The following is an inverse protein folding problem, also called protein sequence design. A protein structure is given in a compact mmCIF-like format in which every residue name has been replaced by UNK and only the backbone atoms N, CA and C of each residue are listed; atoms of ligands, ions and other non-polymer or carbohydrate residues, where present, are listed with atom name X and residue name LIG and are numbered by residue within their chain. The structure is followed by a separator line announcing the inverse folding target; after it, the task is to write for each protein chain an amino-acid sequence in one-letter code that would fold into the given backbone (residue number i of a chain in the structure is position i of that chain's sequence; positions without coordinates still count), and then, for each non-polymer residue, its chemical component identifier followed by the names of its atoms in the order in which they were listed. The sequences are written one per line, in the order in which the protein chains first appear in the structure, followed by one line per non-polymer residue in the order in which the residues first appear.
data_IF_335890613637
#
_entry.id   IF_335890613637
#
_cell.length_a   1.000
_cell.length_b   1.000
_cell.length_c   1.000
_cell.angle_alpha   90.00
_cell.angle_beta   90.00
_cell.angle_gamma   90.00
#
_symmetry.space_group_name_H-M   'P 1'
#
loop_
_entity.id
_entity.type
_entity.pdbx_description
1 polymer ?
#
# COMPACT_ATOMS: atom_id res chain seq x y z
N UNK A 1 -3.46 -1.86 -32.57
CA UNK A 1 -4.01 -2.20 -31.40
C UNK A 1 -2.02 -2.39 -30.86
N UNK A 2 -1.38 -2.72 -32.14
CA UNK A 2 -0.02 -3.35 -31.48
C UNK A 2 0.62 -1.46 -30.93
N UNK A 3 0.76 -0.51 -31.87
CA UNK A 3 1.42 0.59 -31.18
C UNK A 3 1.19 0.94 -30.47
N UNK A 4 -0.33 0.82 -29.59
CA UNK A 4 -0.21 1.54 -28.55
C UNK A 4 0.30 0.55 -27.01
N UNK A 5 0.72 -0.63 -27.30
CA UNK A 5 1.17 -1.54 -26.22
C UNK A 5 2.54 -1.11 -26.10
N UNK A 6 3.39 -1.01 -27.30
CA UNK A 6 4.87 -0.72 -27.29
C UNK A 6 5.35 0.69 -26.60
N UNK A 7 4.51 1.91 -26.72
CA UNK A 7 4.86 3.19 -26.01
C UNK A 7 4.46 2.79 -24.71
N UNK A 8 3.54 2.68 -24.42
CA UNK A 8 2.68 1.75 -22.70
C UNK A 8 4.03 1.20 -22.08
N UNK A 9 4.61 -0.25 -22.45
CA UNK A 9 5.73 -0.65 -21.93
C UNK A 9 7.11 0.13 -22.21
N UNK A 10 7.32 1.54 -22.81
CA UNK A 10 8.31 2.45 -23.14
C UNK A 10 8.36 3.18 -21.95
N UNK A 11 6.88 3.77 -21.65
CA UNK A 11 6.68 4.39 -20.17
C UNK A 11 6.70 3.70 -18.97
N UNK A 12 6.38 2.76 -19.30
CA UNK A 12 6.63 2.13 -17.73
C UNK A 12 8.24 1.99 -17.25
N UNK A 13 8.73 1.23 -18.27
CA UNK A 13 10.39 0.97 -18.18
C UNK A 13 10.98 2.49 -17.37
N UNK A 14 10.80 4.08 -18.21
CA UNK A 14 11.26 4.70 -17.86
C UNK A 14 10.96 5.49 -16.52
N UNK A 15 10.35 5.03 -16.13
CA UNK A 15 9.96 5.29 -14.61
C UNK A 15 10.63 4.33 -13.64
N UNK A 16 10.91 3.19 -13.98
CA UNK A 16 12.07 2.48 -13.23
C UNK A 16 13.08 2.65 -13.05
N UNK A 17 13.64 2.89 -14.87
CA UNK A 17 15.06 3.14 -14.99
C UNK A 17 15.44 5.20 -14.45
N UNK A 18 14.59 5.76 -14.07
CA UNK A 18 14.84 6.98 -13.26
C UNK A 18 14.70 7.25 -12.32
N UNK A 19 13.77 6.35 -11.61
CA UNK A 19 13.85 6.17 -9.72
C UNK A 19 14.90 5.69 -9.56
N UNK A 20 15.50 4.11 -10.27
CA UNK A 20 16.76 3.59 -10.18
C UNK A 20 17.92 4.58 -10.05
N UNK A 21 18.12 5.23 -11.12
CA UNK A 21 19.19 6.21 -11.41
C UNK A 21 19.25 7.55 -10.62
N UNK A 22 17.88 8.02 -10.04
CA UNK A 22 17.76 8.82 -8.64
C UNK A 22 18.25 8.24 -7.83
N UNK A 23 18.22 7.46 -6.85
CA UNK A 23 18.20 6.38 -5.88
C UNK A 23 19.74 6.29 -6.09
N UNK A 24 20.65 5.81 -6.99
CA UNK A 24 21.78 5.41 -7.26
C UNK A 24 22.61 6.55 -7.01
N UNK A 25 22.01 7.75 -7.98
CA UNK A 25 22.90 9.01 -8.07
C UNK A 25 23.33 10.30 -6.52
N UNK A 26 22.20 9.85 -5.92
CA UNK A 26 21.96 10.41 -4.46
C UNK A 26 22.67 9.64 -3.66
N UNK A 27 23.47 8.41 -3.57
CA UNK A 27 23.91 7.76 -2.20
C UNK A 27 22.92 7.62 -1.00
N UNK A 28 21.69 7.32 -1.77
CA UNK A 28 20.43 7.36 -0.77
C UNK A 28 20.40 7.73 0.54
N UNK A 29 19.47 8.79 0.59
CA UNK A 29 19.20 9.08 2.17
C UNK A 29 18.34 8.45 2.66
N UNK A 30 17.62 7.92 1.65
CA UNK A 30 15.99 7.19 1.83
C UNK A 30 16.05 5.49 1.90
N UNK A 31 16.02 5.07 3.07
CA UNK A 31 15.58 3.20 2.78
C UNK A 31 14.58 2.79 1.97
N UNK A 32 13.52 3.74 2.35
CA UNK A 32 12.04 3.49 1.76
C UNK A 32 11.46 4.30 0.78
N UNK A 33 11.13 4.16 -0.63
CA UNK A 33 10.38 5.32 -1.28
C UNK A 33 8.75 4.50 -1.66
N UNK A 34 8.23 5.71 -1.40
CA UNK A 34 6.69 5.29 -1.20
C UNK A 34 5.75 6.23 -2.54
N UNK A 35 5.10 5.51 -3.11
CA UNK A 35 4.59 5.90 -4.25
C UNK A 35 3.37 6.03 -4.29
N UNK A 36 2.49 7.37 -3.83
CA UNK A 36 0.94 7.11 -3.42
C UNK A 36 0.49 7.26 -4.62
N UNK A 37 -0.88 5.99 -4.86
CA UNK A 37 -1.42 5.98 -6.10
C UNK A 37 -2.95 6.27 -6.12
N UNK A 38 -3.55 6.62 -6.86
CA UNK A 38 -5.50 6.96 -6.89
C UNK A 38 -5.75 5.26 -7.16
N UNK A 39 -6.84 5.14 -6.70
CA UNK A 39 -7.47 3.77 -6.44
C UNK A 39 -7.79 3.26 -7.83
N UNK A 40 -7.59 4.42 -9.44
CA UNK A 40 -8.36 3.83 -10.08
C UNK A 40 -6.76 3.23 -10.48
N UNK A 41 -7.51 2.64 -11.29
CA UNK A 41 -6.16 1.12 -12.21
C UNK A 41 -5.95 1.83 -13.63
N UNK A 42 -5.14 3.11 -13.18
CA UNK A 42 -4.83 4.28 -14.47
C UNK A 42 -3.89 3.66 -15.32
N UNK A 43 -3.32 4.41 -16.21
CA UNK A 43 -1.64 4.38 -16.30
C UNK A 43 -0.31 4.77 -15.28
N UNK A 44 -1.01 5.30 -14.54
CA UNK A 44 0.13 5.83 -13.76
C UNK A 44 0.23 4.45 -12.55
N UNK A 45 -0.75 4.56 -12.40
CA UNK A 45 -0.84 3.50 -10.97
C UNK A 45 -0.28 2.26 -11.77
N UNK A 46 -0.54 1.48 -13.09
CA UNK A 46 0.43 0.67 -13.38
C UNK A 46 1.76 1.02 -13.76
N UNK A 47 2.43 2.21 -13.73
CA UNK A 47 3.51 2.39 -13.71
C UNK A 47 4.67 2.15 -12.43
N UNK A 48 3.57 2.73 -11.68
CA UNK A 48 4.19 2.54 -10.13
C UNK A 48 4.17 1.26 -10.07
N UNK A 49 2.99 0.23 -10.15
CA UNK A 49 3.50 -1.21 -9.75
C UNK A 49 4.24 -2.29 -10.71
N UNK A 50 4.72 -1.48 -11.70
CA UNK A 50 6.14 -1.68 -12.62
C UNK A 50 7.02 -1.92 -11.85
N UNK A 51 7.20 -0.32 -11.28
CA UNK A 51 8.62 0.50 -10.76
C UNK A 51 8.53 -0.17 -9.49
N UNK A 52 7.57 -0.92 -8.88
CA UNK A 52 8.11 -1.26 -6.89
C UNK A 52 8.18 -2.63 -7.02
N UNK A 53 8.95 -2.45 -5.98
CA UNK A 53 9.38 -4.18 -5.31
C UNK A 53 8.08 -4.35 -4.50
N UNK A 54 7.39 -3.87 -3.78
CA UNK A 54 6.29 -4.33 -3.09
C UNK A 54 5.24 -3.62 -3.36
N UNK A 55 4.02 -3.94 -2.71
CA UNK A 55 2.54 -3.37 -2.75
C UNK A 55 1.89 -3.42 -1.54
N UNK A 56 1.88 -2.45 -0.37
CA UNK A 56 0.90 -1.75 0.22
C UNK A 56 -0.33 -1.54 -0.15
N UNK A 57 -1.60 -2.26 0.72
CA UNK A 57 -2.76 -2.27 0.14
C UNK A 57 -3.92 -1.72 1.68
N UNK A 58 -3.90 -0.10 1.52
CA UNK A 58 -5.21 0.04 2.57
C UNK A 58 -6.13 -0.54 2.01
N UNK A 59 -7.08 -1.13 3.11
CA UNK A 59 -8.51 -1.48 2.80
C UNK A 59 -9.13 -0.91 3.81
N UNK A 60 -10.30 -0.34 3.27
CA UNK A 60 -11.30 0.48 4.15
C UNK A 60 -12.14 -0.98 4.94
N UNK A 61 -12.78 -0.97 6.12
CA UNK A 61 -13.24 -1.69 6.67
C UNK A 61 -15.21 -1.47 6.76
N UNK A 62 -14.89 -1.68 4.93
CA UNK A 62 -16.57 -1.53 4.75
C UNK A 62 -17.06 -2.98 3.93
N UNK A 63 -18.39 -2.47 3.76
CA UNK A 63 -19.49 -3.64 2.51
C UNK A 63 -18.43 -4.55 1.46
N UNK A 64 -18.25 -3.32 0.48
CA UNK A 64 -17.47 -3.41 -0.89
C UNK A 64 -16.13 -4.18 -0.91
N UNK A 65 -15.41 -3.89 0.53
CA UNK A 65 -13.73 -4.43 0.61
C UNK A 65 -13.17 -5.04 -0.05
N UNK A 66 -13.77 -6.08 0.17
CA UNK A 66 -13.33 -7.77 -0.47
C UNK A 66 -13.63 -7.70 -1.55
N UNK A 67 -14.25 -7.36 -2.52
CA UNK A 67 -14.55 -7.63 -3.61
C UNK A 67 -13.51 -6.68 -4.35
N UNK A 68 -13.52 -5.16 -4.19
CA UNK A 68 -12.18 -4.73 -4.52
C UNK A 68 -11.28 -5.08 -4.97
N UNK A 69 -10.64 -5.74 -3.25
CA UNK A 69 -9.70 -6.28 -2.93
C UNK A 69 -9.67 -7.35 -3.60
N UNK A 70 -10.44 -8.38 -4.05
CA UNK A 70 -10.25 -9.64 -5.13
C UNK A 70 -10.24 -9.26 -6.64
N UNK A 71 -10.33 -8.04 -6.55
CA UNK A 71 -10.57 -7.65 -8.34
C UNK A 71 -9.13 -7.36 -8.24
N UNK A 72 -8.50 -6.21 -7.34
CA UNK A 72 -7.11 -5.70 -7.39
C UNK A 72 -5.91 -7.22 -7.41
N UNK A 73 -6.47 -8.19 -6.62
CA UNK A 73 -5.53 -9.25 -6.85
C UNK A 73 -5.29 -9.70 -7.96
N UNK A 74 -6.59 -10.02 -8.60
CA UNK A 74 -6.23 -10.60 -10.44
C UNK A 74 -5.64 -9.52 -10.77
N UNK A 75 -5.52 -7.91 -11.24
CA UNK A 75 -4.31 -7.02 -11.86
C UNK A 75 -3.31 -7.39 -11.22
N UNK A 76 -2.54 -7.16 -9.85
CA UNK A 76 -1.47 -7.31 -9.58
C UNK A 76 -1.34 -8.84 -10.47
N UNK A 77 -2.01 -9.86 -10.03
CA UNK A 77 -1.02 -11.10 -10.84
C UNK A 77 -1.12 -10.67 -12.38
N UNK A 78 -2.05 -10.20 -13.13
CA UNK A 78 -1.53 -10.30 -14.42
C UNK A 78 -0.47 -8.97 -14.62
N UNK A 79 0.41 -8.14 -13.56
CA UNK A 79 1.42 -7.24 -13.93
C UNK A 79 2.28 -8.32 -13.03
N UNK A 80 2.10 -8.86 -12.45
CA UNK A 80 3.12 -9.99 -11.91
C UNK A 80 3.87 -11.09 -13.11
N UNK A 81 2.68 -11.35 -13.94
CA UNK A 81 3.28 -12.23 -15.24
C UNK A 81 3.73 -11.47 -16.20
N UNK A 82 3.11 -10.49 -16.58
CA UNK A 82 3.75 -9.60 -17.74
C UNK A 82 4.64 -8.62 -17.70
N UNK A 83 4.52 -7.65 -16.95
CA UNK A 83 5.53 -6.59 -16.58
C UNK A 83 6.52 -6.84 -15.28
N UNK A 84 6.51 -7.32 -14.22
CA UNK A 84 7.01 -7.21 -13.17
C UNK A 84 7.24 -8.51 -11.98
N UNK A 85 7.56 -9.34 -12.49
CA UNK A 85 7.31 -10.63 -11.84
C UNK A 85 8.06 -10.63 -10.53
N UNK A 86 8.42 -9.57 -10.26
CA UNK A 86 9.08 -9.44 -8.93
C UNK A 86 8.20 -9.04 -7.75
N UNK A 87 6.93 -7.98 -8.10
CA UNK A 87 6.39 -7.30 -7.53
C UNK A 87 5.99 -8.46 -6.47
N UNK A 88 5.88 -8.05 -5.20
CA UNK A 88 4.89 -8.66 -3.97
C UNK A 88 3.91 -7.46 -3.38
N UNK A 89 2.68 -8.67 -2.72
CA UNK A 89 2.41 -7.70 -1.46
C UNK A 89 3.03 -7.97 -0.73
N UNK A 90 3.20 -6.79 -0.42
CA UNK A 90 3.89 -6.34 1.15
C UNK A 90 3.18 -6.82 2.46
N UNK A 91 1.84 -6.22 2.31
CA UNK A 91 0.73 -6.34 3.71
C UNK A 91 -0.57 -5.69 2.72
N UNK A 92 -1.49 -6.36 3.62
CA UNK A 92 -3.22 -5.36 3.65
C UNK A 92 -3.27 -4.75 5.14
N UNK A 93 -3.36 -3.29 5.02
CA UNK A 93 -3.53 -2.40 6.35
C UNK A 93 -5.03 -2.15 6.58
N UNK A 94 -5.39 -2.55 7.63
CA UNK A 94 -7.43 -2.39 7.87
C UNK A 94 -7.43 -1.08 8.32
N UNK A 95 -7.99 -0.04 7.51
CA UNK A 95 -8.08 1.41 8.08
C UNK A 95 -9.65 1.70 8.08
N UNK A 96 -10.07 3.04 8.31
CA UNK A 96 -11.63 3.12 8.94
C UNK A 96 -12.02 2.47 9.90
N UNK A 97 -11.18 1.37 10.36
CA UNK A 97 -11.87 0.26 11.70
C UNK A 97 -12.91 0.91 12.93
N UNK A 98 -14.17 0.92 12.68
CA UNK A 98 -14.54 0.90 14.30
C UNK A 98 -14.98 -0.34 14.34
N UNK A 99 -14.73 -0.55 15.72
CA UNK A 99 -14.68 -1.81 16.97
C UNK A 99 -16.61 -1.62 17.36
N UNK A 100 -17.15 -0.58 16.92
CA UNK A 100 -18.52 -0.44 17.34
C UNK A 100 -19.59 -1.45 16.14
N UNK A 101 -19.27 -0.86 15.01
CA UNK A 101 -19.38 -1.65 13.62
C UNK A 101 -18.93 -2.90 13.33
N UNK A 102 -20.11 -4.22 13.69
CA UNK A 102 -19.80 -5.17 13.46
C UNK A 102 -19.58 -5.57 11.84
N UNK A 103 -19.90 -4.95 10.56
CA UNK A 103 -19.28 -5.64 9.68
C UNK A 103 -17.55 -4.89 9.44
N UNK A 104 -17.05 -3.97 10.31
CA UNK A 104 -15.94 -3.70 10.58
C UNK A 104 -14.73 -4.99 10.76
N UNK A 105 -15.72 -5.96 12.38
CA UNK A 105 -14.93 -7.41 12.49
C UNK A 105 -15.34 -8.09 11.52
N UNK A 106 -16.55 -8.41 10.86
CA UNK A 106 -16.78 -9.01 9.91
C UNK A 106 -15.43 -9.19 8.65
N UNK A 107 -15.08 -7.99 8.13
CA UNK A 107 -14.76 -8.07 7.07
C UNK A 107 -13.33 -8.04 7.16
N UNK A 108 -12.32 -7.26 9.11
CA UNK A 108 -11.32 -7.90 9.04
C UNK A 108 -11.10 -9.71 9.62
N UNK A 109 -12.03 -10.09 9.91
CA UNK A 109 -12.24 -11.70 10.14
C UNK A 109 -11.72 -12.49 9.39
N UNK A 110 -12.86 -11.74 7.24
CA UNK A 110 -12.77 -12.26 6.30
C UNK A 110 -11.00 -12.46 5.52
N UNK A 111 -10.70 -11.00 5.94
CA UNK A 111 -9.28 -10.63 5.51
C UNK A 111 -8.26 -11.34 5.93
N UNK A 112 -8.22 -11.65 7.62
CA UNK A 112 -7.30 -12.27 7.68
C UNK A 112 -7.55 -13.89 7.79
N UNK A 113 -8.11 -14.32 7.37
CA UNK A 113 -8.79 -15.88 7.04
C UNK A 113 -8.32 -16.30 5.35
N UNK A 114 -8.56 -15.36 4.99
CA UNK A 114 -8.00 -15.19 3.15
C UNK A 114 -6.55 -14.95 3.37
N UNK A 115 -6.16 -13.96 3.41
CA UNK A 115 -4.96 -13.38 3.36
C UNK A 115 -3.97 -13.19 4.07
N UNK A 116 -4.71 -14.36 5.77
CA UNK A 116 -3.24 -14.96 6.43
C UNK A 116 -2.71 -14.32 6.95
N UNK A 117 -0.97 -14.13 7.39
CA UNK A 117 0.07 -13.13 7.20
C UNK A 117 0.45 -12.16 6.84
N UNK A 118 -0.64 -11.69 5.43
CA UNK A 118 -0.52 -10.67 4.75
C UNK A 118 -0.79 -9.36 5.29
N UNK A 119 -2.00 -9.44 6.18
CA UNK A 119 -2.72 -8.79 6.85
C UNK A 119 -2.42 -8.48 8.05
N UNK A 120 -1.79 -6.97 8.72
CA UNK A 120 -1.34 -6.48 9.30
C UNK A 120 -1.85 -7.08 10.74
N UNK A 121 -1.60 -6.70 11.79
CA UNK A 121 -2.08 -7.05 13.05
C UNK A 121 -2.71 -5.50 13.74
N UNK A 122 -2.31 -4.61 13.48
CA UNK A 122 -2.11 -3.22 13.55
C UNK A 122 -3.22 -2.94 12.40
N UNK A 123 -4.64 -2.08 13.37
CA UNK A 123 -5.78 -1.37 12.59
C UNK A 123 -5.32 -0.22 13.08
N UNK A 124 -5.85 0.81 11.55
CA UNK A 124 -5.80 2.12 11.49
C UNK A 124 -7.51 2.36 12.02
N UNK A 125 -8.21 3.37 13.29
CA UNK A 125 -8.94 3.46 13.44
C UNK A 125 -9.81 4.30 13.03
N UNK A 126 -11.23 4.89 12.77
CA UNK A 126 -11.98 5.76 12.34
C UNK A 126 -11.71 6.66 13.08
N UNK A 127 -11.28 8.07 13.10
CA UNK A 127 -10.49 8.95 13.35
C UNK A 127 -11.26 9.98 13.32
N UNK A 128 -12.04 10.80 13.75
CA UNK A 128 -11.82 12.83 13.13
C UNK A 128 -10.61 13.20 13.23
N UNK A 129 -9.73 13.25 13.62
CA UNK A 129 -7.75 13.94 13.54
C UNK A 129 -7.47 13.52 12.29
N UNK A 130 -7.37 12.19 12.41
CA UNK A 130 -7.18 11.48 10.79
C UNK A 130 -8.00 12.91 9.68
N UNK A 131 -9.14 12.87 9.96
CA UNK A 131 -10.08 13.58 8.67
C UNK A 131 -9.82 14.93 8.72
N UNK A 132 -9.43 15.32 9.96
CA UNK A 132 -9.37 17.20 9.75
C UNK A 132 -8.02 17.51 9.41
N UNK A 133 -6.45 16.44 10.19
CA UNK A 133 -5.22 17.01 9.34
C UNK A 133 -5.12 17.37 8.24
N UNK A 134 -5.73 16.36 7.23
CA UNK A 134 -5.13 17.41 5.85
C UNK A 134 -6.21 18.48 5.86
N UNK A 135 -6.99 18.97 6.19
CA UNK A 135 -7.36 20.27 6.12
C UNK A 135 -6.64 21.34 6.71
N UNK A 136 -5.46 20.89 7.32
CA UNK A 136 -4.38 22.23 7.86
C UNK A 136 -3.31 21.97 7.45
N UNK A 137 -3.20 21.23 6.00
CA UNK A 137 -2.15 20.90 5.32
C UNK A 137 -0.95 20.34 6.00
N UNK A 138 -1.02 19.38 7.40
CA UNK A 138 -0.41 18.52 8.28
C UNK A 138 -0.44 17.16 8.05
N UNK A 139 0.46 16.47 8.48
CA UNK A 139 0.29 14.94 8.95
C UNK A 139 -0.53 15.02 10.10
N UNK A 140 -1.78 14.42 10.21
CA UNK A 140 -2.31 13.89 11.88
C UNK A 140 -0.83 13.73 12.64
N UNK A 141 0.38 12.56 12.33
CA UNK A 141 1.39 12.59 13.25
C UNK A 141 1.70 14.34 14.31
N UNK A 142 2.11 15.16 12.94
CA UNK A 142 2.05 16.46 13.66
C UNK A 142 0.90 17.30 14.40
N UNK A 143 -0.19 16.76 13.57
CA UNK A 143 -1.66 17.50 14.43
C UNK A 143 -2.16 17.45 15.59
N UNK A 144 -2.31 15.96 15.96
CA UNK A 144 -2.16 15.37 16.91
C UNK A 144 -1.53 13.79 17.06
N UNK A 145 -0.49 14.21 18.01
CA UNK A 145 0.74 13.01 18.43
C UNK A 145 -0.40 11.92 19.49
N UNK A 146 -1.41 12.79 19.92
CA UNK A 146 -1.76 11.88 21.24
C UNK A 146 -3.23 10.94 20.57
N UNK A 147 -3.78 11.17 19.14
CA UNK A 147 -4.98 11.15 19.33
C UNK A 147 -4.73 9.30 19.04
N UNK A 148 -5.97 8.27 18.67
CA UNK A 148 -6.13 7.04 18.57
C UNK A 148 -5.26 6.69 16.96
N UNK A 149 -5.79 7.36 16.19
CA UNK A 149 -4.74 7.55 14.75
C UNK A 149 -3.09 7.45 14.70
N UNK A 150 -3.02 8.40 15.20
CA UNK A 150 -1.29 9.02 15.27
C UNK A 150 -0.51 7.91 16.12
N UNK A 151 -1.09 7.19 16.88
CA UNK A 151 -0.70 5.66 17.58
C UNK A 151 -0.73 4.73 16.98
N UNK A 152 -2.13 4.28 15.90
CA UNK A 152 -1.97 3.11 15.83
C UNK A 152 -0.60 3.33 14.06
N UNK A 153 -0.98 4.49 13.55
CA UNK A 153 0.42 4.96 12.83
C UNK A 153 2.02 4.64 13.21
N UNK A 154 2.30 4.85 13.99
CA UNK A 154 3.26 4.39 14.80
C UNK A 154 3.58 2.96 14.92
N UNK A 155 2.44 2.12 15.51
CA UNK A 155 2.53 0.80 15.95
C UNK A 155 2.56 0.17 14.53
N UNK A 156 2.11 0.89 13.24
CA UNK A 156 1.69 0.63 12.28
C UNK A 156 3.39 0.00 11.42
N UNK A 157 4.19 1.29 12.10
CA UNK A 157 5.64 2.14 10.79
C UNK A 157 6.29 0.44 11.75
N UNK A 158 6.37 0.49 13.22
CA UNK A 158 7.51 -0.65 13.67
C UNK A 158 7.12 -2.18 13.44
N UNK A 159 5.75 -1.97 13.27
CA UNK A 159 5.13 -4.04 12.73
C UNK A 159 6.24 -3.93 11.23
N UNK A 160 5.84 -3.08 10.80
CA UNK A 160 6.24 -2.98 8.93
C UNK A 160 7.42 -3.11 9.01
N UNK A 161 8.52 -2.30 10.00
CA UNK A 161 9.82 -2.34 10.16
C UNK A 161 10.43 -3.84 10.01
N UNK A 162 9.90 -4.29 11.54
CA UNK A 162 9.96 -5.54 11.41
C UNK A 162 10.08 -6.41 10.73
N UNK A 163 8.96 -6.77 9.86
CA UNK A 163 8.49 -7.49 9.12
C UNK A 163 9.51 -7.48 7.76
N UNK A 164 10.10 -6.68 7.69
CA UNK A 164 11.24 -6.18 6.63
C UNK A 164 12.58 -6.41 6.84
N UNK A 165 12.99 -6.25 8.50
CA UNK A 165 13.82 -7.14 8.96
C UNK A 165 13.83 -8.60 9.28
N UNK A 166 12.75 -9.36 8.89
CA UNK A 166 12.55 -10.56 9.02
C UNK A 166 12.95 -11.10 7.81
N UNK A 167 12.15 -10.37 6.76
CA UNK A 167 12.21 -10.93 5.23
C UNK A 167 13.99 -10.72 4.89
N UNK A 168 14.09 -9.73 5.19
CA UNK A 168 15.73 -9.00 4.92
C UNK A 168 17.12 -10.09 5.28
N UNK A 169 16.58 -10.72 6.41
CA UNK A 169 17.84 -11.52 7.22
C UNK A 169 17.17 -12.92 7.03
N UNK A 170 16.46 -13.59 6.22
CA UNK A 170 16.07 -14.69 5.49
C UNK A 170 16.73 -15.12 4.10
N UNK A 171 17.03 -13.76 3.52
CA UNK A 171 17.43 -13.70 2.52
C UNK A 171 19.05 -13.93 2.36
#
# INVERSE_FOLDING_TARGET
LLSRGLGDVYKRQILKSKLTAYLNNSRALYDYVLIDCPPSLSLLTVMALVSSNSLLVPLQTEFFALEGLTQLMKTIERIKVNLNPSLEIQGILLTMYDRRNKLSSQVEQEARDYFKDKVYQTVIPRNVRLSEAPSHGVPVLIYDKSCPGSKSYYNFTDEFIEQENKIGSAA
#
